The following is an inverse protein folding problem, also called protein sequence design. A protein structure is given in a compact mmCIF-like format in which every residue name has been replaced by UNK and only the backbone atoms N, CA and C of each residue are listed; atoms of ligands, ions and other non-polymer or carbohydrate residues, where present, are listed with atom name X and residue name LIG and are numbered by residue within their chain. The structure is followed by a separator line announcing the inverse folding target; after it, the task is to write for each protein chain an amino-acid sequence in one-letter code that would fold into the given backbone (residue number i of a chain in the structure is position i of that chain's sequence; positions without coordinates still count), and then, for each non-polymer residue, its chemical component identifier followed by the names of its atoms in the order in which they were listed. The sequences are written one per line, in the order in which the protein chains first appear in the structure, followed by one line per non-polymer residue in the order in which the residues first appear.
data_IF_706685491140
#
_entry.id   IF_706685491140
#
_cell.length_a   1.000
_cell.length_b   1.000
_cell.length_c   1.000
_cell.angle_alpha   90.00
_cell.angle_beta   90.00
_cell.angle_gamma   90.00
#
_symmetry.space_group_name_H-M   'P 1'
#
loop_
_entity.id
_entity.type
_entity.pdbx_description
1 polymer ?
#
# COMPACT_ATOMS: atom_id res chain seq x y z
N UNK A 1 -14.36 12.61 4.01
CA UNK A 1 -13.92 13.07 2.23
C UNK A 1 -15.49 13.45 1.85
N UNK A 2 -15.23 13.92 1.06
CA UNK A 2 -16.77 14.55 0.51
C UNK A 2 -16.73 13.84 -1.20
N UNK A 3 -17.72 13.91 -1.33
CA UNK A 3 -17.94 12.89 -2.41
C UNK A 3 -19.63 13.27 -3.11
N UNK A 4 -19.46 14.18 -3.61
CA UNK A 4 -20.70 15.25 -4.34
C UNK A 4 -21.20 16.30 -2.58
N UNK A 5 -22.20 16.09 -2.58
CA UNK A 5 -23.56 16.96 -1.56
C UNK A 5 -23.29 15.94 -0.09
N UNK A 6 -22.44 14.58 -0.25
CA UNK A 6 -22.42 14.12 1.13
C UNK A 6 -20.92 13.99 1.59
N UNK A 7 -20.76 14.07 2.55
CA UNK A 7 -19.80 13.94 3.44
C UNK A 7 -19.86 12.62 3.55
N UNK A 8 -18.62 11.77 3.93
CA UNK A 8 -18.43 10.67 4.76
C UNK A 8 -17.30 11.03 5.38
N UNK A 9 -17.71 10.27 6.59
CA UNK A 9 -16.65 10.67 7.45
C UNK A 9 -16.07 8.93 7.92
N UNK A 10 -14.88 8.90 7.43
CA UNK A 10 -13.98 7.78 7.55
C UNK A 10 -13.11 7.69 9.16
N UNK A 11 -13.28 6.65 9.88
CA UNK A 11 -12.39 7.24 10.92
C UNK A 11 -11.87 5.00 11.04
N UNK A 12 -10.52 5.19 11.56
CA UNK A 12 -9.72 4.36 11.24
C UNK A 12 -9.35 3.96 12.75
N UNK A 13 -10.02 2.74 13.19
CA UNK A 13 -9.74 2.41 14.74
C UNK A 13 -8.57 0.81 14.91
N UNK A 14 -7.34 0.91 14.52
CA UNK A 14 -6.46 -0.11 14.52
C UNK A 14 -6.82 -0.87 13.29
N UNK A 15 -7.19 -1.97 13.10
CA UNK A 15 -7.90 -2.71 12.07
C UNK A 15 -9.07 -2.86 11.93
N UNK A 16 -10.36 -2.06 12.55
CA UNK A 16 -11.53 -1.70 11.69
C UNK A 16 -11.87 -0.67 11.38
N UNK A 17 -12.35 -0.42 10.05
CA UNK A 17 -12.64 0.82 9.20
C UNK A 17 -14.19 1.57 9.89
N UNK A 18 -14.98 2.38 10.49
CA UNK A 18 -15.68 3.12 10.58
C UNK A 18 -15.96 4.00 9.19
N UNK A 19 -16.88 3.98 8.55
CA UNK A 19 -17.76 5.20 7.88
C UNK A 19 -19.06 5.69 8.57
N UNK A 20 -18.80 7.17 8.72
CA UNK A 20 -20.28 7.63 9.55
C UNK A 20 -20.64 7.15 11.12
N UNK A 21 -19.26 6.40 11.26
CA UNK A 21 -19.76 5.69 12.97
C UNK A 21 -20.36 4.61 12.99
N UNK A 22 -20.29 3.74 11.62
CA UNK A 22 -21.06 2.53 11.38
C UNK A 22 -19.57 1.03 10.60
N UNK A 23 -19.45 0.46 11.67
CA UNK A 23 -18.25 -0.63 11.35
C UNK A 23 -18.54 -0.90 10.25
N UNK A 24 -17.69 -0.94 9.01
CA UNK A 24 -17.59 -1.66 7.08
C UNK A 24 -17.34 -2.61 7.13
N UNK A 25 -16.16 -2.09 7.71
CA UNK A 25 -14.71 -3.46 7.53
C UNK A 25 -13.88 -3.89 8.68
N UNK A 26 -13.21 -4.41 8.47
CA UNK A 26 -12.12 -5.45 9.57
C UNK A 26 -10.98 -6.08 8.94
N UNK A 27 -9.81 -5.31 8.96
CA UNK A 27 -8.63 -6.01 8.23
C UNK A 27 -8.01 -6.90 8.88
N UNK A 28 -7.56 -7.83 8.31
CA UNK A 28 -6.71 -9.10 8.59
C UNK A 28 -5.45 -9.16 8.23
N UNK A 29 -4.44 -9.85 8.46
CA UNK A 29 -3.16 -10.25 7.93
C UNK A 29 -3.37 -10.50 6.25
N UNK A 30 -4.52 -11.56 6.00
CA UNK A 30 -4.60 -12.18 4.67
C UNK A 30 -5.94 -11.37 3.63
N UNK A 31 -6.35 -10.31 4.21
CA UNK A 31 -7.71 -9.79 3.40
C UNK A 31 -7.95 -8.63 3.87
N UNK A 32 -10.03 -8.92 4.31
CA UNK A 32 -10.48 -8.35 5.24
C UNK A 32 -12.24 -8.75 5.43
N UNK A 33 -12.84 -8.02 6.53
CA UNK A 33 -14.45 -9.14 6.58
C UNK A 33 -14.89 -7.84 6.63
N UNK A 34 -16.06 -7.92 5.62
CA UNK A 34 -17.03 -6.72 5.02
C UNK A 34 -17.93 -7.35 6.50
N UNK A 35 -18.25 -6.33 7.27
CA UNK A 35 -19.24 -5.97 8.58
C UNK A 35 -20.69 -6.04 8.11
N UNK A 36 -20.69 -6.07 7.15
CA UNK A 36 -22.47 -6.11 6.92
C UNK A 36 -23.32 -7.94 6.38
N UNK A 37 -22.07 -8.36 6.37
CA UNK A 37 -22.58 -9.95 6.00
C UNK A 37 -21.78 -10.85 6.27
N UNK A 38 -20.20 -10.06 7.03
CA UNK A 38 -19.25 -11.25 7.77
C UNK A 38 -18.72 -11.92 6.54
N UNK A 39 -18.78 -11.23 5.40
CA UNK A 39 -17.80 -12.42 4.06
C UNK A 39 -16.47 -11.82 3.94
N UNK A 40 -15.84 -12.94 4.54
CA UNK A 40 -14.24 -12.96 3.99
C UNK A 40 -13.65 -12.50 2.40
N UNK A 41 -12.66 -12.22 2.48
CA UNK A 41 -12.21 -11.41 1.10
C UNK A 41 -10.37 -11.56 1.12
N UNK A 42 -9.70 -12.45 0.70
CA UNK A 42 -8.46 -12.68 0.70
C UNK A 42 -7.91 -12.19 -0.15
N UNK A 43 -6.67 -11.17 -0.18
CA UNK A 43 -5.87 -10.94 -0.99
C UNK A 43 -4.76 -11.91 -1.38
N UNK A 44 -4.76 -12.03 -2.26
CA UNK A 44 -3.32 -12.73 -3.40
C UNK A 44 -2.22 -11.65 -3.70
N UNK A 45 -1.75 -11.76 -2.79
CA UNK A 45 0.00 -10.40 -2.90
C UNK A 45 0.98 -11.19 -4.11
N UNK A 46 1.83 -10.44 -4.06
CA UNK A 46 2.83 -10.44 -4.61
C UNK A 46 4.26 -10.47 -3.61
N UNK A 47 5.55 -10.81 -3.85
CA UNK A 47 6.88 -10.41 -2.98
C UNK A 47 7.14 -8.93 -2.18
N UNK A 48 6.28 -8.06 -2.74
CA UNK A 48 6.31 -6.69 -2.50
C UNK A 48 5.20 -6.54 -1.17
N UNK A 49 4.03 -7.08 -1.29
CA UNK A 49 2.90 -6.81 -0.74
C UNK A 49 1.91 -6.08 -1.70
N UNK A 50 2.00 -6.48 -2.76
CA UNK A 50 0.70 -5.62 -4.10
C UNK A 50 -0.48 -6.46 -3.93
N UNK A 51 -1.48 -5.95 -3.97
CA UNK A 51 -2.96 -6.75 -3.81
C UNK A 51 -2.83 -7.19 -5.30
N UNK A 52 -2.70 -8.03 -5.76
CA UNK A 52 -2.76 -8.33 -7.31
C UNK A 52 -4.08 -8.95 -7.42
N UNK A 53 -4.61 -9.68 -6.53
CA UNK A 53 -6.47 -10.51 -6.64
C UNK A 53 -6.73 -10.16 -5.71
N UNK A 54 -8.27 -10.29 -5.67
CA UNK A 54 -9.17 -9.94 -4.47
C UNK A 54 -9.91 -11.14 -4.56
N UNK A 55 -10.35 -11.67 -3.75
CA UNK A 55 -10.85 -13.33 -3.99
C UNK A 55 -12.19 -13.08 -2.69
N UNK A 56 -13.46 -13.61 -2.79
CA UNK A 56 -14.30 -13.41 -1.83
C UNK A 56 -13.79 -14.69 -1.50
N UNK A 57 -14.52 -15.04 -0.26
CA UNK A 57 -15.02 -16.24 0.32
C UNK A 57 -15.70 -17.59 -0.30
N UNK A 58 -16.50 -17.22 -1.10
CA UNK A 58 -16.62 -18.16 -1.92
C UNK A 58 -15.81 -18.81 -3.67
N UNK A 59 -14.76 -18.23 -3.69
CA UNK A 59 -13.93 -18.06 -4.41
C UNK A 59 -13.86 -17.24 -5.74
N UNK A 60 -15.20 -16.81 -5.55
CA UNK A 60 -14.74 -15.54 -6.97
C UNK A 60 -14.26 -14.58 -7.08
N UNK A 61 -13.59 -14.38 -7.84
CA UNK A 61 -12.95 -13.19 -7.86
C UNK A 61 -12.98 -11.71 -8.48
N UNK A 62 -13.02 -10.71 -7.25
CA UNK A 62 -13.86 -9.50 -6.92
C UNK A 62 -12.67 -8.50 -7.97
N UNK A 63 -11.46 -8.33 -8.02
CA UNK A 63 -10.91 -7.47 -8.30
C UNK A 63 -9.22 -8.36 -8.45
N UNK A 64 -8.54 -7.81 -10.42
CA UNK A 64 -7.43 -7.99 -10.46
C UNK A 64 -6.85 -6.84 -10.68
N UNK A 65 -5.47 -7.09 -9.87
CA UNK A 65 -4.50 -5.92 -10.18
C UNK A 65 -3.49 -6.02 -10.85
N UNK A 66 -2.99 -5.24 -12.19
CA UNK A 66 -1.55 -4.93 -12.86
C UNK A 66 -0.87 -3.96 -12.12
N UNK A 67 -0.01 -3.77 -11.96
CA UNK A 67 1.21 -2.71 -11.80
C UNK A 67 2.04 -2.30 -12.89
N UNK A 68 2.70 -0.75 -13.56
CA UNK A 68 3.46 -0.55 -13.61
C UNK A 68 4.72 -0.87 -12.28
N UNK A 69 6.04 -0.96 -12.88
CA UNK A 69 6.88 -1.05 -11.47
C UNK A 69 6.82 0.03 -10.76
N UNK A 70 6.73 1.65 -10.69
CA UNK A 70 6.20 2.87 -9.58
C UNK A 70 5.18 2.19 -8.84
N UNK A 71 3.77 1.74 -9.07
CA UNK A 71 2.82 1.35 -8.54
C UNK A 71 1.49 1.87 -9.11
N UNK A 72 1.81 2.49 -10.13
CA UNK A 72 0.46 2.71 -11.38
C UNK A 72 -0.15 1.56 -11.92
N UNK A 73 -1.74 1.76 -11.64
CA UNK A 73 -2.80 0.42 -12.20
C UNK A 73 -2.40 0.38 -13.62
N UNK A 74 -2.19 -0.65 -14.06
CA UNK A 74 -2.54 -1.03 -15.81
C UNK A 74 -4.39 -0.42 -15.66
N UNK A 75 -4.37 -0.18 -17.40
CA UNK A 75 -5.39 -0.12 -17.61
C UNK A 75 -6.41 -1.57 -18.08
N UNK A 76 -5.80 -2.42 -17.72
CA UNK A 76 -6.29 -3.91 -18.29
C UNK A 76 -6.56 -4.68 -16.47
N UNK A 77 -6.07 -3.90 -15.54
CA UNK A 77 -6.35 -4.26 -14.46
C UNK A 77 -8.41 -4.30 -13.99
N UNK A 78 -8.79 -5.20 -13.62
CA UNK A 78 -10.46 -5.16 -13.25
C UNK A 78 -10.41 -4.79 -12.07
N UNK A 79 -10.37 -3.78 -12.14
CA UNK A 79 -10.38 -2.50 -10.50
C UNK A 79 -11.84 -2.51 -10.58
N UNK A 80 -12.75 -2.94 -9.98
CA UNK A 80 -14.33 -2.90 -9.61
C UNK A 80 -13.97 -1.92 -8.61
N UNK A 81 -13.09 -1.16 -7.55
CA UNK A 81 -12.72 -0.71 -6.69
C UNK A 81 -13.44 -1.34 -5.73
N UNK A 82 -13.46 -2.25 -5.32
CA UNK A 82 -13.86 -3.45 -4.30
C UNK A 82 -13.55 -2.82 -2.93
N UNK A 83 -11.66 -2.42 -3.10
CA UNK A 83 -11.11 -2.03 -1.75
C UNK A 83 -10.33 -1.00 -2.07
N UNK A 84 -9.39 -0.26 -1.28
CA UNK A 84 -8.76 0.75 -1.61
C UNK A 84 -7.45 0.26 -1.39
N UNK A 85 -7.22 -0.50 -0.73
CA UNK A 85 -5.58 -1.52 -0.52
C UNK A 85 -4.96 -1.83 -1.89
N UNK A 86 -3.89 -1.33 -2.62
CA UNK A 86 -3.11 -1.84 -3.51
C UNK A 86 -1.66 -2.03 -3.85
N UNK A 87 -1.06 -1.14 -4.06
CA UNK A 87 0.17 -0.88 -4.22
C UNK A 87 0.97 -1.27 -3.17
N UNK A 88 1.97 -2.12 -2.70
CA UNK A 88 2.84 -2.51 -1.19
C UNK A 88 1.38 -2.27 -0.40
N UNK A 89 0.19 -3.34 -0.48
CA UNK A 89 -0.80 -2.89 0.67
C UNK A 89 -1.53 -1.76 0.89
N UNK A 90 -0.77 -0.67 0.26
CA UNK A 90 -0.94 0.88 0.79
C UNK A 90 -2.57 1.18 0.70
N UNK A 91 -3.11 2.29 0.93
CA UNK A 91 -4.36 2.80 0.70
C UNK A 91 -4.39 3.90 -0.54
N UNK A 92 -4.91 3.55 -2.06
CA UNK A 92 -5.22 4.26 -2.45
C UNK A 92 -6.26 5.49 -2.30
N UNK A 93 -5.72 6.63 -2.57
CA UNK A 93 -6.85 7.69 -2.58
C UNK A 93 -7.44 8.69 -3.92
N UNK A 94 -8.35 7.80 -4.23
CA UNK A 94 -8.96 8.90 -5.51
C UNK A 94 -9.72 10.19 -5.37
N UNK A 95 -9.99 10.15 -4.39
CA UNK A 95 -10.55 11.91 -4.64
C UNK A 95 -10.12 12.61 -5.16
N UNK A 96 -11.00 13.51 -5.97
CA UNK A 96 -10.48 14.68 -6.89
C UNK A 96 -9.85 13.72 -7.98
N UNK A 97 -9.86 12.85 -8.12
CA UNK A 97 -8.39 12.23 -9.24
C UNK A 97 -7.24 12.52 -8.39
N UNK A 98 -6.99 12.62 -7.43
CA UNK A 98 -5.54 12.55 -7.04
C UNK A 98 -4.82 11.26 -7.61
N UNK A 99 -4.89 10.13 -6.89
CA UNK A 99 -4.74 8.67 -7.46
C UNK A 99 -3.22 8.82 -6.72
N UNK A 100 -3.35 9.31 -5.42
CA UNK A 100 -2.19 8.96 -4.38
C UNK A 100 -2.10 7.59 -3.64
N UNK A 101 -0.71 7.33 -3.34
CA UNK A 101 -0.80 6.44 -2.16
C UNK A 101 -0.73 6.70 -0.38
N UNK A 102 -1.11 6.06 0.14
CA UNK A 102 -0.77 6.41 1.83
C UNK A 102 0.52 5.79 2.37
N UNK A 103 1.54 6.36 2.63
CA UNK A 103 2.07 5.66 3.18
C UNK A 103 2.27 6.09 4.28
N UNK A 104 1.13 6.98 5.02
CA UNK A 104 1.31 7.37 6.82
C UNK A 104 2.24 8.64 6.63
N UNK A 105 3.72 8.26 6.43
CA UNK A 105 4.06 9.88 6.71
C UNK A 105 4.61 10.45 5.60
N UNK A 106 4.24 9.92 4.51
CA UNK A 106 3.99 10.55 2.77
C UNK A 106 2.96 10.08 2.04
N UNK A 107 2.79 11.02 1.34
CA UNK A 107 1.51 10.52 0.26
C UNK A 107 2.58 10.57 -1.10
N UNK A 108 2.45 9.51 -1.82
CA UNK A 108 3.14 9.25 -2.70
C UNK A 108 2.25 8.95 -4.06
N UNK A 109 3.00 9.62 -4.87
CA UNK A 109 2.30 9.90 -6.41
C UNK A 109 2.83 8.74 -7.41
N UNK A 110 2.70 7.97 -8.16
CA UNK A 110 2.35 6.57 -8.51
C UNK A 110 2.97 6.71 -10.07
N UNK A 111 1.91 7.69 -10.63
CA UNK A 111 2.42 8.48 -11.94
C UNK A 111 3.75 9.25 -12.07
N UNK A 112 4.72 9.59 -11.30
CA UNK A 112 5.43 10.31 -11.07
C UNK A 112 6.17 9.75 -10.91
N UNK A 113 6.16 8.84 -9.89
CA UNK A 113 7.30 8.00 -8.94
C UNK A 113 7.94 8.55 -8.11
N UNK A 114 7.28 9.77 -7.44
CA UNK A 114 7.21 10.35 -6.33
C UNK A 114 6.96 10.46 -4.92
N UNK A 115 7.38 11.29 -3.58
CA UNK A 115 6.80 11.33 -2.70
C UNK A 115 6.38 12.99 -3.18
N UNK A 116 5.00 13.05 -2.75
CA UNK A 116 4.66 14.65 -2.71
C UNK A 116 5.44 15.33 -1.34
N UNK A 117 5.96 15.07 -0.61
CA UNK A 117 6.69 15.46 0.73
C UNK A 117 8.41 15.64 0.46
N UNK A 118 9.09 16.46 1.34
CA UNK A 118 10.41 16.63 1.57
C UNK A 118 10.59 14.35 2.27
N UNK A 119 11.73 13.97 2.23
CA UNK A 119 12.30 13.19 3.10
C UNK A 119 12.36 13.12 4.56
N UNK A 120 11.27 12.63 5.21
CA UNK A 120 12.40 13.01 7.28
C UNK A 120 13.32 12.69 7.56
N UNK A 121 13.81 11.48 6.57
CA UNK A 121 14.87 10.93 6.92
C UNK A 121 16.29 11.42 5.99
N UNK A 122 15.73 12.59 5.11
CA UNK A 122 16.63 12.77 3.50
C UNK A 122 18.20 13.40 4.23
N UNK A 123 18.29 13.67 5.54
CA UNK A 123 19.72 14.17 6.30
C UNK A 123 20.72 12.82 6.04
N UNK A 124 19.90 11.69 5.90
CA UNK A 124 21.04 10.25 5.88
C UNK A 124 21.61 9.97 4.69
N UNK A 125 20.50 10.54 4.45
CA UNK A 125 20.99 10.51 2.55
C UNK A 125 21.38 11.60 1.44
N UNK A 126 22.32 12.36 1.90
CA UNK A 126 22.82 13.56 0.72
C UNK A 126 22.39 13.39 -0.62
N UNK A 127 23.13 12.12 -1.07
CA UNK A 127 23.45 11.74 -2.23
C UNK A 127 21.95 11.89 -3.30
N UNK A 128 20.64 11.17 -2.51
CA UNK A 128 19.51 10.73 -3.24
C UNK A 128 19.03 12.59 -2.91
N UNK A 129 17.91 12.10 -3.90
CA UNK A 129 16.58 13.58 -4.10
C UNK A 129 15.85 13.26 -3.24
N UNK A 130 15.55 14.28 -2.58
CA UNK A 130 14.50 14.43 -1.26
C UNK A 130 13.07 13.72 -1.91
N UNK A 131 12.60 13.53 -2.52
CA UNK A 131 11.47 12.98 -3.30
C UNK A 131 11.05 11.84 -3.83
N UNK A 132 12.91 10.77 -3.93
CA UNK A 132 12.56 9.74 -5.17
C UNK A 132 11.96 8.63 -3.94
N UNK A 133 11.29 8.00 -4.51
CA UNK A 133 10.86 6.80 -4.04
C UNK A 133 12.17 5.53 -4.53
N UNK A 134 12.30 4.98 -3.18
CA UNK A 134 12.92 3.74 -3.44
C UNK A 134 13.98 4.02 -3.75
N UNK A 135 14.71 4.90 -3.98
CA UNK A 135 16.02 5.17 -4.59
C UNK A 135 15.63 4.81 -6.25
N UNK A 136 14.75 5.20 -6.69
CA UNK A 136 14.36 4.81 -8.32
C UNK A 136 14.23 3.16 -8.82
N UNK A 137 14.48 2.37 -7.60
CA UNK A 137 14.39 1.12 -7.97
C UNK A 137 13.39 0.28 -7.38
N UNK A 138 11.95 0.38 -7.36
CA UNK A 138 11.16 -0.30 -7.02
C UNK A 138 10.60 -1.42 -7.15
N UNK A 139 11.59 -2.49 -8.20
CA UNK A 139 11.15 -3.45 -8.42
C UNK A 139 11.73 -4.62 -6.89
N UNK A 140 12.75 -4.08 -6.60
CA UNK A 140 13.08 -4.65 -5.41
C UNK A 140 13.36 -3.72 -4.26
N UNK A 141 12.65 -2.87 -4.18
CA UNK A 141 12.61 -1.74 -2.65
C UNK A 141 11.34 -1.47 -2.27
N UNK A 142 10.89 -1.17 -1.06
CA UNK A 142 9.78 -1.02 -0.34
C UNK A 142 10.28 -0.12 0.25
N UNK A 143 9.06 0.94 0.73
CA UNK A 143 8.91 1.84 1.70
C UNK A 143 8.01 1.77 2.67
N UNK A 144 8.14 0.76 4.11
CA UNK A 144 6.68 0.37 4.30
C UNK A 144 5.76 1.54 5.24
N UNK A 145 6.68 2.76 5.57
CA UNK A 145 5.85 3.73 6.25
C UNK A 145 5.95 5.13 5.90
N UNK A 146 6.46 5.12 4.46
CA UNK A 146 7.04 6.32 3.81
C UNK A 146 8.21 7.60 4.41
N UNK A 147 9.08 6.80 4.81
CA UNK A 147 10.42 7.11 5.70
C UNK A 147 12.11 6.51 5.38
N UNK A 148 11.75 5.24 5.31
CA UNK A 148 12.92 4.54 4.92
C UNK A 148 12.54 3.71 4.12
N UNK A 149 13.57 3.11 3.34
CA UNK A 149 13.29 2.21 2.06
C UNK A 149 14.63 0.84 2.18
N UNK A 150 13.62 -0.65 2.13
CA UNK A 150 14.35 -1.82 2.42
C UNK A 150 14.15 -2.70 1.02
N UNK A 151 15.41 -3.43 1.04
CA UNK A 151 15.23 -4.50 -0.08
C UNK A 151 14.57 -5.73 0.08
N UNK A 152 13.77 -5.81 -0.83
CA UNK A 152 13.06 -7.10 -0.65
C UNK A 152 13.73 -8.33 -1.58
N UNK A 153 13.58 -9.30 -1.20
CA UNK A 153 14.28 -10.16 -2.02
C UNK A 153 12.73 -11.10 -2.87
N UNK A 154 12.78 -11.95 -4.07
CA UNK A 154 11.98 -13.40 -4.57
C UNK A 154 10.81 -13.59 -3.53
N UNK A 155 11.30 -14.03 -2.50
CA UNK A 155 10.83 -14.61 -1.53
C UNK A 155 9.52 -13.71 0.10
N UNK A 156 9.85 -12.57 -0.65
CA UNK A 156 9.23 -11.79 -0.17
C UNK A 156 10.02 -11.30 1.69
N UNK A 157 10.92 -11.62 1.50
CA UNK A 157 12.15 -11.41 2.97
C UNK A 157 12.99 -9.49 2.80
N UNK A 158 12.52 -8.69 3.87
CA UNK A 158 12.92 -7.69 3.66
C UNK A 158 13.79 -7.31 4.70
N UNK A 159 15.39 -6.54 4.05
CA UNK A 159 16.27 -6.43 4.78
C UNK A 159 16.85 -4.78 4.43
N UNK A 160 16.95 -4.33 5.75
CA UNK A 160 17.17 -3.06 5.98
C UNK A 160 18.70 -2.78 5.81
N UNK A 161 19.11 -2.04 4.26
CA UNK A 161 20.59 -2.13 3.93
C UNK A 161 20.92 -0.75 4.62
N UNK A 162 21.58 -0.69 5.82
CA UNK A 162 22.45 0.35 6.52
C UNK A 162 23.70 0.34 5.82
N UNK A 163 24.49 1.80 5.62
CA UNK A 163 25.17 2.23 4.68
C UNK A 163 26.38 1.59 5.67
N UNK A 164 26.57 0.68 6.16
CA UNK A 164 28.19 0.01 6.58
C UNK A 164 28.17 -1.41 6.58
N UNK A 165 29.18 -1.79 5.61
CA UNK A 165 29.24 -2.97 4.93
C UNK A 165 29.07 -4.51 5.73
N UNK A 166 28.25 -4.39 6.53
CA UNK A 166 27.41 -5.83 7.64
C UNK A 166 26.18 -5.54 7.07
N UNK A 167 25.79 -6.54 7.03
CA UNK A 167 24.04 -7.31 6.59
C UNK A 167 24.19 -7.01 7.97
N UNK A 168 23.18 -6.48 8.65
CA UNK A 168 22.56 -5.95 9.77
C UNK A 168 21.19 -6.10 9.97
N UNK A 169 20.22 -6.77 10.25
CA UNK A 169 18.99 -6.91 10.50
C UNK A 169 17.83 -7.54 10.16
N UNK A 170 17.83 -8.98 9.56
CA UNK A 170 16.76 -9.56 9.10
C UNK A 170 15.94 -9.02 9.58
N UNK A 171 14.69 -8.24 9.48
CA UNK A 171 13.18 -8.06 9.46
C UNK A 171 12.52 -9.38 9.21
N UNK A 172 12.24 -10.37 9.65
CA UNK A 172 11.15 -11.17 9.32
C UNK A 172 9.86 -10.41 9.10
N UNK A 173 9.52 -10.67 7.83
CA UNK A 173 7.84 -9.80 7.77
C UNK A 173 6.91 -11.12 8.55
N UNK A 174 6.74 -11.17 9.84
CA UNK A 174 5.69 -12.39 10.51
C UNK A 174 4.88 -11.68 10.82
N UNK A 175 3.80 -11.40 9.76
CA UNK A 175 2.10 -10.60 9.82
C UNK A 175 2.57 -9.30 9.85
N UNK A 176 2.53 -8.49 8.79
CA UNK A 176 1.53 -7.49 8.92
C UNK A 176 0.46 -7.28 7.89
#
# INVERSE_FOLDING_TARGET
YKTGNATTITDYCGNAIYENGVLVKVLTGDGYITASDNQFHYFIQDHQGNNRVVVAQNGTVEEVNDYYPFGGLLSSSLSNNVQPYKYNGKELNRDNGLDWYDYGARMYDASLGRWHAVDPSGEKYPALGLYAYCKNSPIIRIDPDGKDDYVVNANGVVYLMRKTDRIVDVLYASGI
#
